data_IF_515986788456
#
_entry.id   IF_515986788456
#
_cell.length_a   1.000
_cell.length_b   1.000
_cell.length_c   1.000
_cell.angle_alpha   90.00
_cell.angle_beta   90.00
_cell.angle_gamma   90.00
#
_symmetry.space_group_name_H-M   'P 1'
#
loop_
_entity.id
_entity.type
_entity.pdbx_description
1 polymer ?
#
# COMPACT_ATOMS: atom_id res chain seq x y z
N UNK A 1 -14.64 -9.48 9.31
CA UNK A 1 -15.21 -8.07 9.16
C UNK A 1 -14.24 -6.83 8.90
N UNK A 2 -13.12 -6.64 9.17
CA UNK A 2 -12.36 -5.51 8.78
C UNK A 2 -11.51 -5.30 7.77
N UNK A 3 -11.18 -6.38 7.31
CA UNK A 3 -10.92 -6.11 5.68
C UNK A 3 -11.80 -5.82 4.51
N UNK A 4 -12.92 -6.23 4.91
CA UNK A 4 -14.01 -5.81 3.88
C UNK A 4 -14.33 -4.39 4.20
N UNK A 5 -14.51 -3.68 4.95
CA UNK A 5 -14.65 -2.10 4.88
C UNK A 5 -13.60 -1.57 4.66
N UNK A 6 -12.39 -2.17 4.67
CA UNK A 6 -11.06 -1.28 4.17
C UNK A 6 -11.36 -1.35 2.39
N UNK A 7 -11.57 -2.56 1.91
CA UNK A 7 -12.12 -2.38 0.20
C UNK A 7 -12.86 -1.63 -0.05
N UNK A 8 -14.26 -1.85 0.90
CA UNK A 8 -14.81 -0.83 0.23
C UNK A 8 -14.72 0.76 0.39
N UNK A 9 -13.95 0.89 1.65
CA UNK A 9 -13.69 2.24 1.65
C UNK A 9 -12.77 2.86 0.39
N UNK A 10 -11.93 1.62 0.23
CA UNK A 10 -10.67 2.17 -0.99
C UNK A 10 -11.57 2.34 -2.06
N UNK A 11 -12.60 1.47 -2.34
CA UNK A 11 -13.62 1.94 -3.71
C UNK A 11 -14.23 2.96 -3.89
N UNK A 12 -14.89 3.28 -2.36
CA UNK A 12 -15.75 4.88 -2.92
C UNK A 12 -14.43 5.59 -2.74
N UNK A 13 -13.75 6.08 -2.31
CA UNK A 13 -12.45 6.93 -2.01
C UNK A 13 -12.14 7.21 -3.51
N UNK A 14 -11.27 6.29 -3.86
CA UNK A 14 -11.21 6.03 -5.34
C UNK A 14 -12.06 6.67 -6.45
N UNK A 15 -13.36 6.26 -5.96
CA UNK A 15 -14.47 6.31 -7.39
C UNK A 15 -14.82 7.68 -7.79
N UNK A 16 -14.79 8.42 -6.07
CA UNK A 16 -14.99 9.82 -5.78
C UNK A 16 -13.91 10.82 -6.22
N UNK A 17 -12.83 10.28 -6.25
CA UNK A 17 -11.17 11.72 -6.02
C UNK A 17 -10.58 11.18 -7.22
N UNK A 18 -10.57 10.11 -7.58
CA UNK A 18 -9.71 9.69 -9.11
C UNK A 18 -10.73 9.76 -10.41
N UNK A 19 -10.49 10.61 -11.04
CA UNK A 19 -10.89 10.85 -12.81
C UNK A 19 -10.70 9.89 -13.56
N UNK A 20 -9.47 8.68 -13.06
CA UNK A 20 -9.71 7.20 -13.83
C UNK A 20 -11.02 6.26 -13.59
N UNK A 21 -11.58 7.00 -12.73
CA UNK A 21 -13.14 5.70 -12.60
C UNK A 21 -14.28 6.00 -12.74
N UNK A 22 -14.88 5.34 -13.21
CA UNK A 22 -15.86 4.77 -14.11
C UNK A 22 -16.77 6.13 -13.94
N UNK A 23 -16.75 7.00 -13.07
CA UNK A 23 -17.77 8.23 -13.03
C UNK A 23 -16.97 9.39 -13.94
N UNK A 24 -16.07 9.29 -14.65
CA UNK A 24 -15.40 9.94 -15.19
C UNK A 24 -15.01 8.77 -16.50
N UNK A 25 -15.40 8.92 -17.40
CA UNK A 25 -14.80 8.33 -19.00
C UNK A 25 -13.93 9.59 -19.43
N UNK A 26 -13.37 10.21 -19.22
CA UNK A 26 -12.67 10.92 -19.89
C UNK A 26 -11.55 11.84 -18.86
N UNK A 27 -10.17 11.20 -18.91
CA UNK A 27 -9.70 11.69 -18.35
C UNK A 27 -8.71 12.72 -18.72
N UNK A 28 -8.91 14.08 -18.53
CA UNK A 28 -8.02 15.22 -19.23
C UNK A 28 -6.72 15.77 -18.85
N UNK A 29 -6.08 14.98 -17.43
CA UNK A 29 -5.28 14.89 -17.62
C UNK A 29 -4.12 14.23 -18.31
N UNK A 30 -2.97 15.39 -18.35
CA UNK A 30 -2.05 14.89 -19.29
C UNK A 30 -0.92 13.56 -19.04
N UNK A 31 -0.91 13.62 -17.59
CA UNK A 31 -0.40 13.00 -16.96
C UNK A 31 -0.43 11.44 -17.10
N UNK A 32 -2.15 11.11 -17.15
CA UNK A 32 -2.05 9.74 -17.08
C UNK A 32 -2.47 9.13 -18.46
N UNK A 33 -2.62 10.19 -19.63
CA UNK A 33 -2.56 9.57 -21.02
C UNK A 33 -1.17 9.07 -21.02
N UNK A 34 -0.19 9.73 -20.74
CA UNK A 34 1.18 9.66 -21.17
C UNK A 34 1.51 8.14 -20.26
N UNK A 35 1.17 8.11 -19.38
CA UNK A 35 1.59 6.71 -18.58
C UNK A 35 0.79 5.51 -19.26
N UNK A 36 -0.80 6.00 -19.64
CA UNK A 36 -1.49 4.77 -20.52
C UNK A 36 -0.62 4.49 -21.83
N UNK A 37 -0.31 5.70 -22.14
CA UNK A 37 0.51 5.46 -23.89
C UNK A 37 2.13 4.63 -23.68
N UNK A 38 2.63 4.85 -22.56
CA UNK A 38 3.99 4.43 -22.52
C UNK A 38 3.68 2.75 -21.69
N UNK A 39 1.88 2.39 -20.92
CA UNK A 39 2.10 1.39 -21.01
C UNK A 39 1.76 0.21 -22.10
N UNK A 40 1.06 0.87 -23.33
CA UNK A 40 0.34 0.19 -24.29
C UNK A 40 2.15 0.00 -25.32
N UNK A 41 2.67 1.37 -25.01
CA UNK A 41 3.99 0.53 -25.59
C UNK A 41 5.13 -0.47 -25.43
N UNK A 42 5.00 -0.51 -24.00
CA UNK A 42 5.82 -2.07 -23.70
C UNK A 42 5.29 -2.82 -23.87
N UNK A 43 3.47 -2.82 -23.40
CA UNK A 43 3.14 -3.88 -24.23
C UNK A 43 3.17 -4.55 -25.57
N UNK A 44 3.53 -3.37 -26.06
CA UNK A 44 4.10 -3.77 -27.75
C UNK A 44 5.20 -4.61 -28.04
N UNK A 45 6.11 -4.24 -27.03
CA UNK A 45 7.60 -4.97 -26.83
C UNK A 45 8.54 -3.99 -27.14
N UNK A 46 8.42 -2.61 -26.26
CA UNK A 46 9.56 -1.49 -26.29
C UNK A 46 9.86 -1.66 -24.66
N UNK A 47 11.35 -1.32 -24.22
CA UNK A 47 12.10 -1.44 -23.41
C UNK A 47 11.78 -0.08 -23.12
N UNK A 48 11.81 -0.11 -21.72
CA UNK A 48 11.96 0.85 -21.16
C UNK A 48 13.29 1.61 -20.65
N UNK A 49 13.67 2.88 -20.72
CA UNK A 49 15.13 3.78 -20.71
C UNK A 49 15.91 3.44 -21.94
N UNK A 50 15.39 2.88 -22.98
CA UNK A 50 15.94 2.56 -24.28
C UNK A 50 15.59 2.83 -25.37
N UNK A 51 14.32 2.43 -25.77
CA UNK A 51 13.01 2.89 -26.49
C UNK A 51 12.28 4.00 -26.22
N UNK A 52 11.98 3.90 -24.47
CA UNK A 52 10.86 5.12 -24.02
C UNK A 52 11.67 5.64 -22.90
N UNK A 53 12.33 7.13 -22.98
CA UNK A 53 12.47 7.62 -21.97
C UNK A 53 11.54 8.79 -20.97
N UNK A 54 11.53 8.42 -19.43
CA UNK A 54 11.28 9.43 -18.72
C UNK A 54 11.86 9.29 -17.60
N UNK A 55 11.48 10.69 -17.08
CA UNK A 55 11.83 11.15 -15.64
C UNK A 55 11.48 10.60 -14.54
N UNK A 56 10.81 10.04 -14.20
CA UNK A 56 9.73 8.82 -13.36
C UNK A 56 10.50 7.49 -13.24
N UNK A 57 10.00 7.04 -12.20
CA UNK A 57 10.53 5.94 -11.40
C UNK A 57 10.48 4.81 -12.24
N UNK A 58 10.83 3.62 -12.51
CA UNK A 58 10.46 2.62 -13.86
C UNK A 58 9.10 1.55 -13.20
N UNK A 59 8.99 1.37 -11.58
CA UNK A 59 7.81 0.92 -10.81
C UNK A 59 6.50 1.59 -11.43
N UNK A 60 6.18 2.71 -11.68
CA UNK A 60 4.96 3.65 -12.28
C UNK A 60 4.71 3.07 -13.25
N UNK A 61 5.68 2.63 -14.66
CA UNK A 61 5.27 2.27 -15.63
C UNK A 61 5.19 0.62 -15.82
N UNK A 62 5.68 0.34 -14.84
CA UNK A 62 5.36 -1.53 -14.87
C UNK A 62 3.75 -1.61 -14.68
N UNK A 63 3.54 -0.77 -13.15
CA UNK A 63 2.16 -0.53 -12.98
C UNK A 63 1.18 -0.54 -14.12
N UNK A 64 1.50 0.56 -14.89
CA UNK A 64 0.50 1.26 -16.18
C UNK A 64 0.47 0.03 -17.02
N UNK A 65 1.82 -0.64 -17.35
CA UNK A 65 1.62 -2.19 -18.28
C UNK A 65 0.36 -2.76 -18.27
N UNK A 66 0.88 -3.44 -16.44
CA UNK A 66 -0.41 -4.50 -15.99
C UNK A 66 -1.46 -3.77 -16.12
N UNK A 67 -1.82 -2.25 -15.86
CA UNK A 67 -3.14 -1.71 -16.50
C UNK A 67 -3.24 -1.72 -17.77
N UNK A 68 -2.23 -1.58 -18.45
CA UNK A 68 -2.76 -1.83 -20.18
C UNK A 68 -3.11 -3.16 -20.58
N UNK A 69 -2.92 -4.13 -19.91
CA UNK A 69 -2.82 -5.76 -20.21
C UNK A 69 -4.74 -6.00 -19.91
N UNK A 70 -5.12 -5.27 -18.91
CA UNK A 70 -6.86 -5.47 -18.55
C UNK A 70 -7.19 -4.87 -19.44
N UNK A 71 -6.84 -3.28 -19.98
CA UNK A 71 -7.58 -2.45 -20.59
C UNK A 71 -6.62 -1.78 -21.14
N UNK A 72 -6.66 -1.37 -22.69
CA UNK A 72 -5.72 -1.14 -23.92
C UNK A 72 -6.31 0.53 -23.96
N UNK A 73 -7.41 0.48 -23.79
CA UNK A 73 -8.24 1.50 -24.45
C UNK A 73 -9.02 2.51 -23.35
N UNK A 74 -9.21 1.94 -22.41
CA UNK A 74 -9.78 2.57 -21.27
C UNK A 74 -9.28 2.40 -19.54
N UNK A 75 -9.51 3.85 -19.22
CA UNK A 75 -9.09 3.73 -17.69
C UNK A 75 -9.36 3.06 -16.52
N UNK A 76 -10.58 1.99 -17.25
CA UNK A 76 -10.46 1.05 -16.20
C UNK A 76 -9.69 0.13 -15.69
N UNK A 77 -8.57 0.06 -16.07
CA UNK A 77 -7.40 -1.11 -15.92
C UNK A 77 -6.83 -0.17 -14.88
N UNK A 78 -6.53 1.14 -14.74
CA UNK A 78 -5.92 2.18 -14.20
C UNK A 78 -6.40 1.51 -12.73
N UNK A 79 -7.79 2.49 -12.64
CA UNK A 79 -8.64 2.64 -11.48
C UNK A 79 -8.53 1.30 -10.91
N UNK A 80 -8.39 -0.05 -11.39
CA UNK A 80 -8.63 -1.36 -10.68
C UNK A 80 -6.78 -1.29 -10.08
N UNK A 81 -5.97 -0.97 -10.55
CA UNK A 81 -4.58 -0.74 -10.02
C UNK A 81 -4.85 -0.21 -8.99
N UNK A 82 -5.52 1.26 -9.14
CA UNK A 82 -5.86 2.09 -7.84
C UNK A 82 -6.10 1.68 -7.03
N UNK A 83 -7.70 0.87 -6.98
CA UNK A 83 -8.01 0.10 -6.04
C UNK A 83 -7.17 -0.49 -5.00
N UNK A 84 -6.62 -1.21 -5.35
CA UNK A 84 -5.67 -2.45 -5.18
C UNK A 84 -4.57 -1.92 -4.30
N UNK A 85 -3.85 -0.65 -4.86
CA UNK A 85 -2.88 0.22 -4.50
C UNK A 85 -3.56 1.00 -3.04
N UNK A 86 -4.85 1.70 -3.38
CA UNK A 86 -5.21 2.21 -1.95
C UNK A 86 -5.73 1.22 -0.96
N UNK A 87 -6.51 0.02 -1.03
CA UNK A 87 -6.41 -1.41 -0.18
C UNK A 87 -5.32 -1.49 0.55
N UNK A 88 -3.98 -1.93 -0.08
CA UNK A 88 -2.81 -1.91 0.70
C UNK A 88 -2.47 -1.02 1.55
N UNK A 89 -2.61 0.71 0.62
CA UNK A 89 -1.99 1.52 1.95
C UNK A 89 -2.94 1.82 2.98
N UNK A 90 -4.48 1.85 2.99
CA UNK A 90 -4.81 1.11 4.06
C UNK A 90 -5.08 0.68 4.60
N UNK A 91 -4.40 -0.68 4.81
CA UNK A 91 -4.08 -2.16 5.39
C UNK A 91 -3.09 -2.01 5.82
N UNK A 92 -2.06 -1.60 5.40
CA UNK A 92 -0.75 -1.31 6.32
C UNK A 92 -0.93 -0.04 7.05
N UNK A 93 -1.42 1.07 6.65
CA UNK A 93 -1.59 2.33 7.92
C UNK A 93 -2.94 1.63 9.31
N UNK A 94 -3.65 0.73 8.99
CA UNK A 94 -4.21 -0.07 10.05
C UNK A 94 -3.32 -0.71 10.73
N UNK A 95 -2.31 -1.42 10.12
CA UNK A 95 -1.16 -2.22 10.35
C UNK A 95 -0.65 -1.39 11.48
N UNK A 96 -0.23 -0.11 11.55
CA UNK A 96 0.51 0.45 12.37
C UNK A 96 -0.07 0.99 13.28
N UNK A 97 -0.68 1.76 12.90
CA UNK A 97 -1.96 2.42 14.22
C UNK A 97 -1.82 1.34 15.21
N UNK A 98 -2.52 0.33 15.09
CA UNK A 98 -2.85 -0.92 15.68
C UNK A 98 -1.41 -1.20 16.55
N UNK A 99 -0.57 -1.46 16.09
CA UNK A 99 1.01 -1.67 16.80
C UNK A 99 1.44 -0.69 17.42
N UNK A 100 1.21 0.77 17.38
CA UNK A 100 1.59 1.95 17.91
C UNK A 100 1.03 2.56 19.19
N UNK A 101 -0.61 1.52 19.10
CA UNK A 101 -1.85 1.42 20.51
C UNK A 101 -1.42 0.03 21.76
N UNK A 102 -0.99 -0.76 20.82
CA UNK A 102 -0.56 -2.01 21.44
C UNK A 102 0.72 -1.29 22.27
N UNK A 103 -0.09 -1.29 23.85
CA UNK A 103 1.04 -1.22 25.04
C UNK A 103 2.21 -1.91 24.75
N UNK A 104 3.37 -1.41 24.91
CA UNK A 104 4.58 -2.43 24.51
C UNK A 104 4.79 -2.83 26.21
N UNK A 105 4.30 -4.34 26.25
CA UNK A 105 3.79 -5.43 26.99
C UNK A 105 5.59 -6.17 26.54
N UNK A 106 6.26 -5.41 26.80
CA UNK A 106 7.83 -6.14 27.18
C UNK A 106 7.66 -6.91 28.45
N UNK A 107 7.99 -8.01 28.12
CA UNK A 107 8.28 -8.76 29.61
C UNK A 107 8.95 -8.00 30.54
N UNK A 108 8.94 -7.63 31.62
CA UNK A 108 9.29 -7.06 32.45
C UNK A 108 9.90 -8.31 32.83
N UNK A 109 11.41 -8.36 32.54
CA UNK A 109 12.05 -9.24 32.66
C UNK A 109 12.55 -9.66 33.95
N UNK A 110 11.92 -10.39 34.34
CA UNK A 110 10.91 -11.52 35.74
C UNK A 110 11.98 -10.90 36.60
N UNK A 111 11.97 -9.84 37.44
CA UNK A 111 13.43 -10.07 38.54
C UNK A 111 12.18 -10.66 39.58
N UNK A 112 12.36 -12.10 39.67
CA UNK A 112 11.58 -13.60 40.06
C UNK A 112 11.72 -13.45 41.44
N UNK A 113 10.02 -12.78 42.28
CA UNK A 113 9.81 -12.42 43.48
C UNK A 113 10.46 -13.15 43.88
N UNK A 114 11.31 -14.21 43.74
CA UNK A 114 11.48 -15.90 44.56
C UNK A 114 13.61 -15.08 44.77
N UNK A 115 14.25 -14.25 43.65
CA UNK A 115 15.22 -13.71 44.22
C UNK A 115 15.46 -12.40 44.84
N UNK A 116 14.24 -11.99 44.83
CA UNK A 116 14.08 -10.65 46.25
C UNK A 116 14.00 -11.67 47.84
N UNK A 117 13.30 -12.17 47.62
CA UNK A 117 13.14 -13.00 48.79
C UNK A 117 14.44 -14.04 49.38
N UNK A 118 15.41 -14.75 48.44
CA UNK A 118 16.54 -14.90 48.55
C UNK A 118 17.22 -14.22 49.37
N UNK A 119 17.23 -12.92 48.48
CA UNK A 119 18.51 -11.66 49.10
C UNK A 119 17.67 -11.11 50.85
N UNK A 120 16.53 -11.12 51.09
CA UNK A 120 15.68 -11.06 52.10
C UNK A 120 16.21 -11.73 53.20
N UNK A 121 15.81 -12.96 53.22
CA UNK A 121 16.47 -13.98 54.16
C UNK A 121 18.08 -13.74 54.54
N UNK A 122 19.32 -13.73 53.80
CA UNK A 122 20.35 -13.29 53.48
C UNK A 122 20.69 -12.49 54.63
N UNK A 123 20.27 -11.62 54.69
CA UNK A 123 20.67 -10.37 55.88
C UNK A 123 19.41 -10.68 57.37
N UNK A 124 18.87 -11.65 57.29
CA UNK A 124 18.13 -11.76 58.49
C UNK A 124 19.21 -13.00 59.38
N UNK A 125 19.99 -13.34 59.12
CA UNK A 125 20.72 -14.48 59.33
C UNK A 125 22.24 -14.28 59.96
N UNK A 126 22.23 -12.86 60.00
CA UNK A 126 24.25 -12.46 60.60
C UNK A 126 23.68 -11.21 62.14
#
# INVERSE_FOLDING_TARGET
>A
MKHGFLILFAVLITMVFSTCSYLYPLNPWDDANVYMTIGNAMLSGKELYVDIFDHKGPVLFFLHEWAAVLSRSSFIGIYLVEIVCCYVYLLFSYKIITSLQTPSNSPSMGRNKESLALEGEVWRGS
#
